data_IF_514470194118
#
_entry.id   IF_514470194118
#
_cell.length_a   1.000
_cell.length_b   1.000
_cell.length_c   1.000
_cell.angle_alpha   90.00
_cell.angle_beta   90.00
_cell.angle_gamma   90.00
#
_symmetry.space_group_name_H-M   'P 1'
#
loop_
_entity.id
_entity.type
_entity.pdbx_description
1 polymer ?
#
# COMPACT_ATOMS: atom_id res chain seq x y z
N UNK A 1 17.47 -8.56 -14.59
CA UNK A 1 16.92 -7.40 -14.82
C UNK A 1 18.46 -6.72 -14.13
N UNK A 2 18.62 -5.42 -14.58
CA UNK A 2 19.90 -4.82 -14.70
C UNK A 2 19.77 -3.88 -13.17
N UNK A 3 20.72 -3.93 -12.42
CA UNK A 3 21.25 -3.37 -11.09
C UNK A 3 20.69 -1.44 -11.39
N UNK A 4 20.55 -0.95 -12.76
CA UNK A 4 20.36 0.00 -13.07
C UNK A 4 18.36 0.18 -12.45
N UNK A 5 17.62 -1.10 -12.76
CA UNK A 5 16.46 -0.68 -12.57
C UNK A 5 15.44 -0.98 -11.62
N UNK A 6 16.66 -1.31 -10.71
CA UNK A 6 16.09 -1.41 -9.31
C UNK A 6 16.87 -0.81 -8.74
N UNK A 7 17.37 0.51 -8.93
CA UNK A 7 17.45 2.04 -8.65
C UNK A 7 16.66 2.62 -8.24
N UNK A 8 15.88 2.75 -9.17
CA UNK A 8 14.49 3.32 -8.87
C UNK A 8 13.19 3.21 -7.73
N UNK A 9 13.35 1.86 -7.32
CA UNK A 9 12.21 0.94 -6.21
C UNK A 9 12.99 1.85 -4.76
N UNK A 10 14.27 2.06 -4.50
CA UNK A 10 14.20 2.87 -3.03
C UNK A 10 13.52 4.22 -3.10
N UNK A 11 14.05 4.96 -4.47
CA UNK A 11 13.77 6.01 -3.77
C UNK A 11 12.06 6.58 -4.17
N UNK A 12 11.14 5.84 -4.85
CA UNK A 12 9.94 5.50 -5.00
C UNK A 12 9.25 5.08 -3.63
N UNK A 13 9.71 3.72 -2.44
CA UNK A 13 9.18 3.37 -2.06
C UNK A 13 9.53 4.05 -0.72
N UNK A 14 10.78 4.89 -0.87
CA UNK A 14 10.93 5.97 0.52
C UNK A 14 9.78 7.16 0.20
N UNK A 15 10.09 7.43 -0.82
CA UNK A 15 8.86 8.61 -1.00
C UNK A 15 7.09 8.46 -0.72
N UNK A 16 7.17 7.39 -1.04
CA UNK A 16 5.64 6.80 -0.73
C UNK A 16 5.22 6.26 0.77
N UNK A 17 6.77 6.19 1.71
CA UNK A 17 6.55 6.38 3.10
C UNK A 17 6.73 7.59 3.43
N UNK A 18 7.53 8.66 3.07
CA UNK A 18 7.16 9.67 3.42
C UNK A 18 5.92 10.58 3.32
N UNK A 19 4.97 10.49 2.15
CA UNK A 19 3.82 10.33 2.14
C UNK A 19 2.93 9.76 2.87
N UNK A 20 3.16 8.72 3.34
CA UNK A 20 2.31 8.11 4.42
C UNK A 20 2.66 8.43 5.75
N UNK A 21 3.94 8.89 6.14
CA UNK A 21 4.67 9.49 7.19
C UNK A 21 3.80 11.08 7.65
N UNK A 22 3.57 11.47 6.87
CA UNK A 22 3.08 12.98 6.29
C UNK A 22 1.55 13.09 6.78
N UNK A 23 0.62 11.73 6.34
CA UNK A 23 -0.37 11.74 5.95
C UNK A 23 -0.87 10.82 7.27
N UNK A 24 -0.15 10.36 8.28
CA UNK A 24 -0.54 9.65 9.38
C UNK A 24 -0.34 11.02 10.64
N UNK A 25 0.03 12.01 10.09
CA UNK A 25 -0.01 13.01 11.24
C UNK A 25 -1.93 13.54 11.78
N UNK A 26 -2.40 12.49 13.06
CA UNK A 26 -3.27 12.42 13.36
C UNK A 26 -4.11 14.19 14.33
N UNK A 27 -2.81 15.13 13.98
CA UNK A 27 -2.94 16.17 14.57
C UNK A 27 -3.82 16.86 13.02
N UNK A 28 -3.43 16.77 12.00
CA UNK A 28 -3.83 17.56 10.95
C UNK A 28 -4.78 16.63 9.82
N UNK A 29 -4.64 15.68 10.07
CA UNK A 29 -5.21 14.32 8.69
C UNK A 29 -6.12 13.67 9.27
N UNK A 30 -7.10 14.10 10.64
CA UNK A 30 -8.24 13.43 11.28
C UNK A 30 -9.52 13.62 10.52
N UNK A 31 -10.03 12.55 10.19
CA UNK A 31 -11.78 12.52 9.32
C UNK A 31 -12.56 12.56 10.49
N UNK A 32 -13.23 13.50 11.25
CA UNK A 32 -13.87 13.70 12.38
C UNK A 32 -15.37 13.23 11.92
N UNK A 33 -16.11 12.21 12.28
CA UNK A 33 -17.62 12.02 12.43
C UNK A 33 -18.57 12.72 13.21
N UNK A 34 -20.00 12.85 12.53
CA UNK A 34 -20.81 14.04 13.00
C UNK A 34 -21.33 12.90 14.46
N UNK A 35 -21.23 13.95 15.60
CA UNK A 35 -22.00 13.55 16.63
C UNK A 35 -21.45 12.19 17.49
N UNK A 36 -20.67 12.47 18.78
CA UNK A 36 -20.22 11.76 19.59
C UNK A 36 -21.40 11.10 20.32
N UNK A 37 -21.60 9.42 20.05
CA UNK A 37 -22.59 8.67 20.34
C UNK A 37 -21.42 7.78 21.61
N UNK A 38 -21.84 7.56 22.88
CA UNK A 38 -21.22 6.86 23.90
C UNK A 38 -21.41 5.77 22.93
N UNK A 39 -20.16 4.38 22.68
CA UNK A 39 -20.18 3.43 22.15
C UNK A 39 -19.56 3.40 21.03
N UNK A 40 -19.40 4.25 20.62
CA UNK A 40 -19.19 4.21 19.10
C UNK A 40 -17.23 3.48 18.83
N UNK A 41 -17.10 2.29 17.73
CA UNK A 41 -16.42 1.98 17.54
C UNK A 41 -15.14 3.11 17.54
N UNK A 42 -15.20 4.17 17.08
CA UNK A 42 -14.02 4.89 16.67
C UNK A 42 -15.08 6.42 16.15
N UNK A 43 -13.75 7.83 17.29
CA UNK A 43 -14.53 9.09 16.22
C UNK A 43 -13.89 9.58 15.53
N UNK A 44 -12.83 9.34 15.31
CA UNK A 44 -12.01 9.53 14.14
C UNK A 44 -11.62 8.82 13.54
N UNK A 45 -11.37 8.77 12.18
CA UNK A 45 -10.78 7.99 11.08
C UNK A 45 -9.59 8.69 10.41
N UNK A 46 -8.21 7.81 10.30
CA UNK A 46 -7.03 9.06 9.42
C UNK A 46 -7.64 9.16 8.14
N UNK A 47 -6.92 10.05 7.44
CA UNK A 47 -7.09 10.34 5.83
C UNK A 47 -6.70 9.28 5.16
N UNK A 48 -5.27 8.94 6.03
CA UNK A 48 -4.43 7.61 5.19
C UNK A 48 -4.81 6.71 4.91
N UNK A 49 -5.87 6.22 5.54
CA UNK A 49 -7.08 5.02 5.65
C UNK A 49 -7.69 5.01 4.82
N UNK A 50 -8.56 5.94 3.90
CA UNK A 50 -8.78 6.00 2.68
C UNK A 50 -7.70 6.27 1.29
N UNK A 51 -6.58 6.92 1.58
CA UNK A 51 -5.83 7.33 0.35
C UNK A 51 -4.98 6.34 0.16
N UNK A 52 -4.73 5.54 1.22
CA UNK A 52 -3.28 4.59 1.40
C UNK A 52 -3.65 3.43 -0.09
N UNK A 53 -4.95 3.34 -0.44
CA UNK A 53 -4.56 2.50 -1.77
C UNK A 53 -4.58 3.54 -3.31
N UNK A 54 -4.94 4.74 -3.71
CA UNK A 54 -4.75 5.44 -4.48
C UNK A 54 -2.58 5.64 -4.71
N UNK A 55 -2.73 6.17 -3.19
CA UNK A 55 -0.99 6.36 -3.54
C UNK A 55 -0.42 5.53 -3.51
N UNK A 56 -0.86 4.11 -3.43
CA UNK A 56 0.27 3.72 -3.08
C UNK A 56 0.09 2.99 -4.92
N UNK A 57 -1.07 2.78 -5.46
CA UNK A 57 -0.97 2.80 -6.45
C UNK A 57 -0.50 3.94 -7.38
N UNK A 58 -0.65 4.82 -7.09
CA UNK A 58 0.12 5.88 -8.05
C UNK A 58 1.70 5.97 -8.07
N UNK A 59 2.45 5.79 -6.84
CA UNK A 59 3.88 5.04 -7.08
C UNK A 59 4.32 3.63 -7.38
N UNK A 60 3.31 3.30 -7.62
CA UNK A 60 3.32 1.61 -8.33
C UNK A 60 3.36 1.83 -9.85
N UNK A 61 2.48 2.64 -10.15
CA UNK A 61 2.08 3.10 -11.67
C UNK A 61 3.69 3.98 -12.08
N UNK A 62 3.76 4.89 -11.30
CA UNK A 62 5.48 5.79 -11.72
C UNK A 62 6.46 4.70 -11.91
N UNK A 63 6.41 3.37 -10.53
CA UNK A 63 7.89 2.43 -11.18
C UNK A 63 7.52 2.02 -11.87
N UNK A 64 6.16 1.43 -12.59
CA UNK A 64 6.37 0.45 -13.79
C UNK A 64 5.92 1.12 -14.81
N UNK A 65 5.66 2.68 -15.17
CA UNK A 65 6.17 3.59 -16.42
C UNK A 65 7.70 3.49 -16.30
N UNK A 66 8.61 4.31 -15.45
CA UNK A 66 10.06 4.89 -15.61
C UNK A 66 10.98 3.00 -15.88
N UNK A 67 10.48 2.17 -14.89
CA UNK A 67 11.40 1.56 -15.16
C UNK A 67 11.37 0.06 -16.47
N UNK A 68 9.60 0.32 -17.01
CA UNK A 68 9.11 -0.46 -17.68
C UNK A 68 9.13 0.43 -19.24
N UNK A 69 9.44 1.57 -19.41
CA UNK A 69 9.45 2.44 -20.39
C UNK A 69 8.36 2.33 -21.33
N UNK A 70 6.94 2.33 -20.45
CA UNK A 70 5.30 2.00 -21.20
C UNK A 70 5.11 3.66 -20.90
N UNK A 71 3.42 3.81 -21.53
CA UNK A 71 3.10 5.22 -21.89
C UNK A 71 2.76 6.10 -20.54
N UNK A 72 3.97 6.67 -20.48
CA UNK A 72 3.36 7.60 -19.65
C UNK A 72 2.12 8.20 -18.80
N UNK A 73 1.68 9.14 -19.96
CA UNK A 73 0.04 9.56 -20.49
C UNK A 73 -0.91 8.37 -19.10
N UNK A 74 -1.11 7.00 -19.76
CA UNK A 74 -1.89 6.57 -19.09
C UNK A 74 -1.63 6.49 -17.83
N UNK A 75 -0.58 6.23 -17.20
CA UNK A 75 0.13 5.83 -15.59
C UNK A 75 -0.47 7.20 -15.03
N UNK A 76 -0.42 8.54 -15.83
CA UNK A 76 -0.64 9.78 -15.04
C UNK A 76 -2.41 9.93 -15.03
N UNK A 77 -3.34 9.51 -15.88
CA UNK A 77 -4.47 9.51 -15.77
C UNK A 77 -4.73 8.91 -15.11
N UNK A 78 -4.47 7.53 -15.26
CA UNK A 78 -5.50 6.88 -14.05
C UNK A 78 -4.63 6.99 -12.56
N UNK A 79 -3.30 7.63 -12.20
CA UNK A 79 -3.42 7.75 -10.98
C UNK A 79 -3.46 9.14 -10.87
N UNK A 80 -4.10 10.47 -11.58
CA UNK A 80 -4.79 11.18 -11.29
C UNK A 80 -6.52 11.07 -11.02
N UNK A 81 -7.17 10.02 -11.64
CA UNK A 81 -8.24 9.73 -11.54
C UNK A 81 -8.29 8.41 -9.58
N UNK A 82 -7.66 7.57 -9.40
CA UNK A 82 -7.58 7.42 -8.74
C UNK A 82 -7.43 8.45 -7.34
N UNK A 83 -6.30 9.35 -7.65
CA UNK A 83 -6.36 10.43 -6.58
C UNK A 83 -7.40 11.42 -6.37
N UNK A 84 -8.28 11.44 -7.25
CA UNK A 84 -9.31 12.22 -7.09
C UNK A 84 -10.71 11.58 -7.17
N UNK A 85 -10.39 9.63 -6.83
CA UNK A 85 -11.74 9.32 -6.37
C UNK A 85 -11.48 9.54 -5.12
N UNK A 86 -10.15 9.15 -4.04
CA UNK A 86 -9.92 9.27 -2.60
C UNK A 86 -10.55 10.70 -2.37
N UNK A 87 -10.29 11.64 -3.24
CA UNK A 87 -10.52 13.36 -3.02
C UNK A 87 -11.73 13.42 -3.15
N UNK A 88 -12.48 12.65 -3.69
CA UNK A 88 -13.88 13.20 -3.78
C UNK A 88 -14.50 12.88 -2.97
N UNK A 89 -14.39 10.72 -2.16
CA UNK A 89 -14.96 10.45 -0.81
C UNK A 89 -14.66 11.52 0.18
N UNK A 90 -13.47 11.88 0.16
CA UNK A 90 -12.97 13.12 1.51
C UNK A 90 -14.03 14.16 1.73
N UNK A 91 -14.44 14.75 0.08
CA UNK A 91 -15.11 15.92 0.30
C UNK A 91 -16.55 15.35 0.31
N UNK A 92 -17.39 14.19 0.18
CA UNK A 92 -18.52 13.36 -0.18
C UNK A 92 -18.59 12.90 1.26
N UNK A 93 -18.07 12.58 2.31
CA UNK A 93 -18.65 11.53 3.21
C UNK A 93 -19.67 12.69 3.95
N UNK A 94 -19.17 14.01 4.48
CA UNK A 94 -19.84 14.99 5.36
C UNK A 94 -21.50 15.20 4.75
N UNK A 95 -21.59 14.55 3.48
CA UNK A 95 -22.64 14.66 3.05
C UNK A 95 -23.91 13.70 2.83
N UNK A 96 -22.93 12.45 3.43
CA UNK A 96 -23.44 10.71 4.11
C UNK A 96 -24.43 11.31 4.66
N UNK A 97 -25.18 12.10 5.58
CA UNK A 97 -26.18 12.46 6.25
C UNK A 97 -25.90 11.98 8.04
N UNK A 98 -26.56 11.29 8.52
CA UNK A 98 -25.95 11.05 10.18
C UNK A 98 -25.08 9.77 10.25
N UNK A 99 -24.33 10.02 11.51
CA UNK A 99 -23.29 8.89 11.95
C UNK A 99 -23.27 7.58 11.26
N UNK A 100 -24.25 6.87 11.61
CA UNK A 100 -24.10 5.95 10.83
C UNK A 100 -23.74 5.17 9.09
N UNK A 101 -24.55 6.19 8.33
CA UNK A 101 -24.47 6.73 6.91
C UNK A 101 -22.88 6.93 6.89
N UNK A 102 -22.37 7.64 7.19
CA UNK A 102 -21.01 8.32 7.32
C UNK A 102 -19.72 6.98 7.67
N UNK A 103 -20.07 6.19 8.80
CA UNK A 103 -19.46 4.58 9.36
C UNK A 103 -19.25 4.24 8.14
N UNK A 104 -20.83 3.84 7.76
CA UNK A 104 -20.91 2.98 6.86
C UNK A 104 -20.60 3.31 5.44
N UNK A 105 -20.14 4.86 4.76
CA UNK A 105 -19.78 4.97 3.56
C UNK A 105 -18.53 4.79 3.64
N UNK A 106 -17.34 5.08 4.65
CA UNK A 106 -15.97 5.16 4.90
C UNK A 106 -15.19 3.84 4.86
N UNK A 107 -16.32 3.43 5.67
CA UNK A 107 -15.74 1.90 5.66
C UNK A 107 -16.00 0.79 4.81
N UNK A 108 -17.09 1.29 4.05
CA UNK A 108 -16.92 0.80 2.01
C UNK A 108 -15.96 1.51 1.49
N UNK A 109 -15.44 2.50 1.37
CA UNK A 109 -14.73 3.18 0.78
C UNK A 109 -13.11 2.33 0.69
N UNK A 110 -12.62 2.23 2.19
CA UNK A 110 -11.81 1.75 2.41
C UNK A 110 -11.28 0.20 1.75
N UNK A 111 -12.27 -0.44 1.95
CA UNK A 111 -12.47 -1.62 0.94
C UNK A 111 -12.09 -1.00 -0.64
N UNK A 112 -12.98 -0.54 -1.04
CA UNK A 112 -13.35 -0.01 -2.65
C UNK A 112 -12.52 0.57 -3.01
N UNK A 113 -11.94 1.69 -2.70
CA UNK A 113 -10.49 2.30 -3.32
C UNK A 113 -9.17 1.45 -3.33
N UNK A 114 -8.91 0.82 -2.81
CA UNK A 114 -8.06 -0.21 -3.20
C UNK A 114 -7.92 -1.01 -3.70
N UNK A 115 -9.51 -1.70 -4.02
CA UNK A 115 -9.72 -2.60 -5.33
C UNK A 115 -9.57 -1.67 -6.12
N UNK A 116 -10.05 -0.81 -6.29
CA UNK A 116 -10.04 0.14 -7.64
C UNK A 116 -8.27 0.91 -8.02
N UNK A 117 -7.86 0.97 -7.12
CA UNK A 117 -6.82 1.22 -7.07
C UNK A 117 -5.59 -0.02 -7.80
N UNK A 118 -6.09 -1.39 -7.47
CA UNK A 118 -5.60 -2.43 -8.16
C UNK A 118 -6.03 -2.77 -9.16
N UNK A 119 -7.28 -2.33 -9.68
CA UNK A 119 -8.01 -2.51 -11.22
C UNK A 119 -7.11 -1.34 -11.97
N UNK A 120 -7.01 -0.50 -11.68
CA UNK A 120 -6.29 1.19 -12.09
C UNK A 120 -4.85 0.16 -12.45
N UNK A 121 -4.18 -0.56 -11.54
CA UNK A 121 -3.12 -0.93 -12.04
C UNK A 121 -2.98 -2.06 -12.98
N UNK A 122 -3.87 -2.56 -12.99
CA UNK A 122 -4.36 -3.74 -14.13
C UNK A 122 -4.66 -3.25 -15.30
N UNK A 123 -5.20 -2.54 -15.32
CA UNK A 123 -5.98 -2.03 -16.15
C UNK A 123 -4.59 -1.57 -17.37
N UNK A 124 -3.62 -0.79 -16.56
CA UNK A 124 -2.40 -0.10 -17.44
C UNK A 124 -1.95 -1.07 -17.52
N UNK A 125 -1.06 -2.10 -17.04
CA UNK A 125 -0.57 -3.47 -17.42
C UNK A 125 -0.91 -4.35 -18.36
N UNK A 126 -2.41 -4.35 -18.52
CA UNK A 126 -3.47 -5.11 -19.26
C UNK A 126 -2.84 -3.96 -21.18
N UNK A 127 -3.41 -2.60 -20.87
CA UNK A 127 -3.11 -2.02 -21.48
C UNK A 127 -2.45 -1.82 -22.92
N UNK A 128 -2.85 -2.35 -23.97
CA UNK A 128 -2.50 -2.95 -25.24
C UNK A 128 -2.08 -4.26 -25.78
N UNK A 129 -2.38 -5.00 -24.53
CA UNK A 129 -2.27 -6.34 -24.27
C UNK A 129 -3.57 -7.10 -24.98
N UNK A 130 -3.77 -7.86 -25.85
CA UNK A 130 -5.02 -8.07 -26.23
C UNK A 130 -5.30 -9.82 -26.09
N UNK A 131 -4.47 -10.42 -25.53
CA UNK A 131 -4.54 -12.00 -25.45
C UNK A 131 -4.69 -12.03 -24.08
N UNK A 132 -5.87 -12.59 -23.79
CA UNK A 132 -6.24 -13.30 -22.62
C UNK A 132 -5.57 -14.06 -21.40
N UNK A 133 -3.91 -14.26 -21.89
CA UNK A 133 -3.04 -14.84 -21.40
C UNK A 133 -2.40 -13.46 -20.09
N UNK A 134 -2.39 -12.45 -20.83
CA UNK A 134 -2.10 -11.09 -19.63
C UNK A 134 -2.82 -11.05 -19.08
N UNK A 135 -4.36 -11.54 -18.71
CA UNK A 135 -5.23 -10.86 -17.60
C UNK A 135 -5.10 -11.81 -16.30
N UNK A 136 -5.00 -13.37 -17.10
CA UNK A 136 -4.59 -14.75 -16.13
C UNK A 136 -3.20 -14.50 -15.73
N UNK A 137 -2.53 -13.86 -16.07
CA UNK A 137 -0.74 -13.13 -15.60
C UNK A 137 -0.79 -12.42 -14.59
N UNK A 138 -1.64 -11.04 -15.03
CA UNK A 138 -1.83 -10.21 -14.12
C UNK A 138 -2.22 -10.70 -12.63
N UNK A 139 -3.36 -11.49 -13.12
CA UNK A 139 -3.81 -11.66 -11.88
C UNK A 139 -3.21 -13.01 -10.89
N UNK A 140 -2.10 -13.98 -11.45
CA UNK A 140 -1.19 -14.24 -10.58
C UNK A 140 -0.44 -13.96 -10.06
N UNK A 141 0.23 -12.87 -11.09
CA UNK A 141 1.71 -12.21 -10.04
C UNK A 141 0.56 -10.67 -9.10
N UNK A 142 -0.73 -10.71 -9.44
CA UNK A 142 -0.81 -9.89 -8.30
C UNK A 142 -1.03 -10.81 -7.31
N UNK A 143 -1.78 -11.86 -7.07
CA UNK A 143 -1.45 -12.20 -5.69
C UNK A 143 -0.29 -12.74 -5.22
N UNK A 144 0.61 -13.27 -6.03
CA UNK A 144 2.45 -13.34 -5.49
C UNK A 144 2.19 -11.57 -4.71
N UNK A 145 2.31 -11.02 -5.36
CA UNK A 145 2.03 -9.27 -4.83
C UNK A 145 1.60 -9.43 -3.83
N UNK A 146 0.50 -9.85 -3.54
CA UNK A 146 -0.40 -9.58 -2.18
C UNK A 146 0.05 -10.57 -0.89
N UNK A 147 0.61 -12.00 -1.42
CA UNK A 147 1.20 -12.73 -0.27
C UNK A 147 2.70 -12.50 0.13
N UNK A 148 3.23 -12.00 -0.71
CA UNK A 148 4.37 -10.99 -0.44
C UNK A 148 4.51 -10.00 0.85
N UNK A 149 3.10 -8.88 -0.07
CA UNK A 149 2.99 -7.96 0.99
C UNK A 149 2.57 -8.53 2.34
N UNK A 150 1.91 -9.15 2.99
CA UNK A 150 1.03 -9.65 3.55
C UNK A 150 1.86 -10.36 4.68
N UNK A 151 2.63 -11.13 3.82
CA UNK A 151 4.17 -11.92 4.75
C UNK A 151 5.27 -11.10 5.63
N UNK A 152 5.19 -9.71 4.66
CA UNK A 152 5.81 -8.40 5.30
C UNK A 152 4.92 -7.45 6.58
N UNK A 153 3.76 -7.63 6.43
CA UNK A 153 2.74 -7.09 7.43
C UNK A 153 2.95 -8.24 8.74
N UNK A 154 2.44 -9.29 8.39
CA UNK A 154 2.33 -10.23 9.64
C UNK A 154 4.08 -9.76 10.48
N UNK A 155 4.87 -10.25 9.62
CA UNK A 155 6.12 -10.09 10.15
C UNK A 155 6.39 -8.68 10.60
N UNK A 156 6.49 -7.29 10.05
CA UNK A 156 6.36 -6.18 10.69
C UNK A 156 5.43 -6.36 11.75
N UNK A 157 4.15 -6.53 11.74
CA UNK A 157 2.71 -6.60 13.37
C UNK A 157 3.24 -7.07 14.19
N UNK A 158 4.04 -8.70 14.57
CA UNK A 158 4.46 -9.33 15.32
C UNK A 158 5.99 -8.42 15.79
N UNK A 159 7.05 -7.90 14.95
CA UNK A 159 7.75 -6.96 15.72
C UNK A 159 7.03 -5.66 16.40
N UNK A 160 6.30 -5.39 15.80
CA UNK A 160 5.69 -4.01 16.54
C UNK A 160 4.68 -4.56 17.83
N UNK A 161 4.26 -5.37 17.73
CA UNK A 161 3.39 -6.03 18.92
C UNK A 161 4.45 -6.58 20.22
N UNK A 162 5.87 -7.33 19.46
CA UNK A 162 6.65 -7.42 20.52
C UNK A 162 7.45 -6.17 21.10
N UNK A 163 7.45 -5.28 20.50
CA UNK A 163 8.06 -3.58 20.93
C UNK A 163 6.90 -2.87 21.39
N UNK A 164 5.94 -2.67 21.21
CA UNK A 164 4.66 -2.23 22.18
C UNK A 164 4.66 -3.06 23.64
N UNK A 165 4.47 -4.16 23.47
CA UNK A 165 4.36 -5.03 24.99
C UNK A 165 5.91 -4.93 25.86
N UNK A 166 6.95 -4.63 24.93
CA UNK A 166 8.41 -4.56 26.12
C UNK A 166 8.50 -2.86 26.65
N UNK A 167 7.68 -2.02 25.60
CA UNK A 167 7.31 -0.60 25.99
C UNK A 167 6.23 -0.45 27.38
N UNK A 168 4.92 -1.32 26.94
CA UNK A 168 4.27 -1.60 27.74
C UNK A 168 4.47 -2.03 29.49
N UNK A 169 5.17 -3.12 29.29
CA UNK A 169 5.97 -4.08 30.45
C UNK A 169 6.91 -3.12 31.52
N UNK A 170 7.54 -2.05 30.64
CA UNK A 170 8.25 -0.86 31.48
C UNK A 170 7.72 0.50 31.96
N UNK A 171 6.23 0.31 31.73
CA UNK A 171 5.31 1.59 31.83
C UNK A 171 5.99 2.79 31.23
N UNK A 172 6.40 2.77 30.09
CA UNK A 172 7.11 3.56 29.20
C UNK A 172 5.80 3.85 27.86
N UNK A 173 5.50 4.69 28.10
CA UNK A 173 4.17 5.13 26.88
C UNK A 173 4.99 4.80 25.53
N UNK A 174 4.18 4.44 24.32
CA UNK A 174 5.01 4.35 23.36
C UNK A 174 4.67 5.23 22.24
N UNK A 175 6.32 6.15 21.68
CA UNK A 175 6.11 7.16 21.19
C UNK A 175 5.11 7.61 19.88
N UNK A 176 4.64 8.26 19.80
CA UNK A 176 3.55 8.63 18.46
C UNK A 176 4.71 8.21 17.15
N UNK A 177 6.50 8.43 17.17
CA UNK A 177 6.87 9.10 16.00
C UNK A 177 7.13 7.20 15.70
N UNK A 178 7.38 6.45 16.40
CA UNK A 178 7.44 4.96 16.23
C UNK A 178 6.34 4.66 15.36
N UNK A 179 5.23 4.74 16.31
CA UNK A 179 3.48 4.41 15.56
C UNK A 179 3.59 5.29 14.15
N UNK A 180 4.17 6.09 13.89
CA UNK A 180 4.21 6.99 11.99
C UNK A 180 5.22 5.87 11.68
N UNK A 181 6.15 5.67 12.08
CA UNK A 181 7.36 4.73 11.53
C UNK A 181 6.75 3.56 10.66
N UNK A 182 5.60 3.07 11.69
CA UNK A 182 5.61 1.75 11.18
C UNK A 182 4.32 1.74 10.50
N UNK A 183 3.25 2.93 10.24
CA UNK A 183 2.61 2.77 9.65
C UNK A 183 3.33 3.32 7.89
N UNK A 184 4.28 4.13 8.12
CA UNK A 184 5.11 4.58 6.48
C UNK A 184 5.67 3.53 6.28
N UNK A 185 6.49 2.69 7.03
CA UNK A 185 7.49 1.18 6.45
C UNK A 185 6.02 0.40 6.08
N UNK A 186 4.92 -0.43 7.01
CA UNK A 186 4.44 -1.36 6.03
C UNK A 186 3.23 -0.75 5.56
N UNK A 187 2.76 0.60 5.55
CA UNK A 187 1.46 1.16 4.28
C UNK A 187 1.91 1.75 3.06
N UNK A 188 3.31 2.05 3.39
CA UNK A 188 3.95 3.08 2.45
C UNK A 188 5.06 2.28 1.70
N UNK A 189 5.88 1.61 2.20
CA UNK A 189 7.37 1.00 1.96
C UNK A 189 6.86 -0.76 1.01
N UNK A 190 5.57 -0.99 2.16
CA UNK A 190 5.73 -2.22 1.34
C UNK A 190 4.73 -2.68 0.05
N UNK A 191 4.04 -2.09 -0.52
CA UNK A 191 3.50 -2.04 -2.07
C UNK A 191 4.39 -1.82 -2.95
N UNK A 192 5.41 -0.59 -2.92
CA UNK A 192 6.48 -0.82 -3.82
C UNK A 192 7.26 -1.86 -4.03
N UNK A 193 7.96 -2.11 -2.65
CA UNK A 193 8.82 -3.46 -2.60
C UNK A 193 8.23 -4.40 -2.75
N UNK A 194 6.67 -4.94 -2.53
CA UNK A 194 6.61 -6.24 -2.77
C UNK A 194 6.48 -6.43 -4.47
N UNK A 195 5.88 -5.29 -5.29
CA UNK A 195 5.43 -4.98 -6.67
C UNK A 195 7.60 -5.05 -7.14
N UNK A 196 7.90 -4.45 -6.78
CA UNK A 196 9.40 -4.54 -7.21
C UNK A 196 9.70 -5.89 -7.33
N UNK A 197 9.87 -6.78 -6.47
CA UNK A 197 10.48 -8.20 -5.85
C UNK A 197 9.74 -8.59 -6.91
N UNK A 198 8.45 -8.69 -7.18
CA UNK A 198 7.47 -9.82 -7.45
C UNK A 198 7.87 -9.50 -9.13
N UNK A 199 7.32 -8.61 -9.72
CA UNK A 199 6.98 -8.09 -11.06
C UNK A 199 8.12 -7.40 -11.82
N UNK A 200 8.55 -8.16 -13.07
CA UNK A 200 9.69 -7.38 -13.90
C UNK A 200 8.97 -6.36 -14.93
N UNK A 201 8.87 -4.75 -14.67
CA UNK A 201 7.98 -4.10 -15.89
C UNK A 201 8.77 -4.18 -17.27
N UNK A 202 9.91 -4.48 -17.38
CA UNK A 202 10.81 -5.01 -18.85
C UNK A 202 9.78 -6.01 -19.60
N UNK A 203 9.46 -6.62 -19.38
CA UNK A 203 9.42 -7.94 -19.51
C UNK A 203 7.37 -7.82 -19.53
N UNK A 204 7.02 -8.35 -21.01
CA UNK A 204 5.49 -8.01 -20.92
C UNK A 204 4.69 -9.45 -20.01
N UNK A 205 3.32 -9.00 -19.48
CA UNK A 205 2.90 -10.46 -18.34
C UNK A 205 3.06 -11.20 -18.61
N UNK A 206 2.42 -11.56 -20.14
CA UNK A 206 2.55 -13.40 -20.77
C UNK A 206 4.00 -14.47 -20.34
N UNK A 207 5.18 -13.15 -20.30
CA UNK A 207 6.63 -13.75 -20.26
C UNK A 207 7.05 -13.94 -18.84
N UNK A 208 6.67 -13.52 -17.73
CA UNK A 208 6.68 -13.75 -16.55
C UNK A 208 6.69 -14.66 -16.09
N UNK A 209 8.17 -15.06 -15.46
CA UNK A 209 8.92 -16.46 -14.36
C UNK A 209 7.85 -16.14 -13.28
N UNK A 210 7.23 -17.70 -13.82
CA UNK A 210 6.26 -18.03 -12.36
C UNK A 210 7.37 -19.16 -11.32
N UNK A 211 7.67 -19.82 -11.73
CA UNK A 211 8.89 -20.63 -10.93
C UNK A 211 9.60 -19.82 -9.92
N UNK A 212 10.06 -18.16 -10.14
CA UNK A 212 11.13 -18.16 -8.95
C UNK A 212 10.63 -16.99 -7.65
N UNK A 213 9.44 -16.99 -8.09
CA UNK A 213 9.11 -15.80 -7.16
C UNK A 213 8.51 -16.48 -5.71
N UNK A 214 8.39 -17.61 -4.96
CA UNK A 214 8.23 -18.58 -4.18
C UNK A 214 9.17 -18.50 -3.06
N UNK A 215 10.34 -19.12 -4.06
CA UNK A 215 11.78 -19.27 -3.53
C UNK A 215 12.85 -17.97 -3.02
N UNK A 216 12.76 -16.89 -3.94
CA UNK A 216 13.14 -15.42 -3.34
C UNK A 216 12.15 -14.83 -2.51
N UNK A 217 10.92 -15.12 -1.72
CA UNK A 217 9.97 -14.90 -1.12
C UNK A 217 10.44 -15.60 -0.23
N UNK A 218 10.75 -16.55 -0.15
CA UNK A 218 11.02 -17.65 1.53
C UNK A 218 12.70 -17.06 1.41
N UNK A 219 13.52 -16.78 0.97
CA UNK A 219 15.00 -16.21 0.89
C UNK A 219 15.07 -14.66 1.24
N UNK A 220 14.27 -14.06 0.67
CA UNK A 220 14.25 -12.29 1.39
C UNK A 220 13.25 -12.34 2.66
N UNK A 221 12.47 -13.55 3.10
CA UNK A 221 11.73 -13.24 4.47
C UNK A 221 12.79 -13.52 5.28
N UNK A 222 14.12 -14.68 5.27
CA UNK A 222 14.92 -15.46 6.08
C UNK A 222 16.03 -14.20 6.35
N UNK A 223 16.52 -13.19 5.27
CA UNK A 223 17.55 -12.11 5.47
C UNK A 223 16.92 -11.20 6.10
N UNK A 224 15.10 -10.77 6.08
CA UNK A 224 14.91 -10.05 6.67
C UNK A 224 14.84 -9.68 8.23
N UNK A 225 14.37 -11.55 8.72
CA UNK A 225 13.86 -12.28 9.64
C UNK A 225 15.45 -12.17 10.63
N UNK A 226 16.27 -12.68 10.37
CA UNK A 226 17.57 -13.02 10.59
C UNK A 226 18.13 -11.79 11.54
N UNK A 227 18.61 -10.81 11.31
CA UNK A 227 18.90 -9.66 11.48
C UNK A 227 18.17 -8.65 12.58
N UNK A 228 16.70 -9.06 12.53
CA UNK A 228 15.51 -8.38 13.06
C UNK A 228 15.53 -9.38 14.53
N UNK A 229 15.71 -10.61 14.34
CA UNK A 229 15.46 -11.85 15.73
C UNK A 229 16.97 -11.25 16.54
N UNK A 230 18.35 -11.21 15.90
CA UNK A 230 19.44 -10.41 16.47
C UNK A 230 19.04 -9.25 17.19
N UNK A 231 18.25 -8.05 16.86
CA UNK A 231 18.30 -6.69 17.48
C UNK A 231 17.25 -6.72 18.79
N UNK A 232 16.14 -7.93 18.74
CA UNK A 232 15.49 -7.99 20.08
C UNK A 232 16.40 -8.53 21.00
#
# INVERSE_FOLDING_TARGET
MCIRDRAWVLPLAVLNGLVFWWLSDDSRYMIELANTRQGAAYDFLPAIAILAGPIAAACVLIYLTVVGRKRWYLSALIGILLLAAGAYVLLTYPQAGTRPFQEQYLTLMIIHLPLLAWAGVGAFLIAGHRDPANRFTFLIKSLEVFILGGLFVIAGGLFTAITVGLFAALDVDFPELVQRLFIAGGGGLIPVVATAVIYNPTVPPVEQAFHEGLSKLVALLMRILLPLTLLV
#
